data_IF_616287236888
#
_entry.id   IF_616287236888
#
_cell.length_a   1.000
_cell.length_b   1.000
_cell.length_c   1.000
_cell.angle_alpha   90.00
_cell.angle_beta   90.00
_cell.angle_gamma   90.00
#
_symmetry.space_group_name_H-M   'P 1'
#
loop_
_entity.id
_entity.type
_entity.pdbx_description
1 polymer ?
#
# COMPACT_ATOMS: atom_id res chain seq x y z
N UNK A 1 0.78 24.83 4.90
CA UNK A 1 0.32 25.56 3.78
C UNK A 1 1.40 26.17 2.84
N UNK A 2 0.83 26.65 1.59
CA UNK A 2 1.96 27.25 0.91
C UNK A 2 2.57 28.84 1.69
N UNK A 3 3.81 29.07 1.36
CA UNK A 3 3.95 29.92 2.08
C UNK A 3 3.34 31.52 2.20
N UNK A 4 3.07 31.34 0.81
CA UNK A 4 2.23 32.73 0.55
C UNK A 4 1.10 32.97 1.05
N UNK A 5 0.40 32.13 1.59
CA UNK A 5 -1.19 31.45 2.26
C UNK A 5 -1.22 31.66 3.39
N UNK A 6 0.27 31.33 3.94
CA UNK A 6 0.08 31.44 5.74
C UNK A 6 0.51 32.43 5.93
N UNK A 7 0.97 33.64 5.42
CA UNK A 7 1.60 34.91 5.29
C UNK A 7 0.42 35.90 5.16
N UNK A 8 -0.44 35.49 3.99
CA UNK A 8 -1.42 36.30 3.74
C UNK A 8 -2.93 36.25 5.08
N UNK A 9 -2.81 35.16 5.70
CA UNK A 9 -3.64 34.38 6.78
C UNK A 9 -3.11 34.90 7.56
N UNK A 10 -1.92 35.13 7.94
CA UNK A 10 -1.35 36.00 9.00
C UNK A 10 -1.40 37.17 9.57
N UNK A 11 -1.21 37.80 7.84
CA UNK A 11 -1.64 39.25 7.70
C UNK A 11 -3.07 40.04 7.67
N UNK A 12 -4.33 39.31 7.58
CA UNK A 12 -5.64 39.29 7.57
C UNK A 12 -6.14 38.99 9.25
N UNK A 13 -5.14 37.72 10.20
CA UNK A 13 -5.69 37.26 11.11
C UNK A 13 -4.54 37.50 12.30
N UNK A 14 -4.02 38.04 12.45
CA UNK A 14 -2.40 38.17 13.30
C UNK A 14 -2.70 37.28 14.81
N UNK A 15 -3.97 37.24 15.33
CA UNK A 15 -4.11 36.91 16.63
C UNK A 15 -5.13 35.26 16.46
N UNK A 16 -4.71 34.78 15.16
CA UNK A 16 -5.67 33.39 14.82
C UNK A 16 -4.82 32.43 14.44
N UNK A 17 -4.45 31.25 15.30
CA UNK A 17 -3.48 30.09 14.99
C UNK A 17 -3.83 29.42 14.00
N UNK A 18 -3.22 29.42 12.99
CA UNK A 18 -2.78 28.67 11.55
C UNK A 18 -2.54 27.21 11.80
N UNK A 19 -4.04 26.21 12.02
CA UNK A 19 -3.76 24.98 11.26
C UNK A 19 -3.08 24.34 10.12
N UNK A 20 -2.59 23.62 10.12
CA UNK A 20 -1.78 22.42 9.48
C UNK A 20 -2.62 21.29 9.47
N UNK A 21 -3.07 20.48 8.16
CA UNK A 21 -2.96 19.09 8.15
C UNK A 21 -2.16 18.30 9.11
N UNK A 22 -2.42 17.48 9.68
CA UNK A 22 -1.46 16.71 10.33
C UNK A 22 -1.41 15.53 9.43
N UNK A 23 -2.25 15.14 8.70
CA UNK A 23 -2.05 13.43 7.73
C UNK A 23 -1.25 14.43 6.63
N UNK A 24 -1.14 15.61 6.26
CA UNK A 24 -0.27 15.95 5.28
C UNK A 24 1.27 16.54 5.87
N UNK A 25 1.59 16.81 7.35
CA UNK A 25 2.12 16.99 7.69
C UNK A 25 3.31 15.42 7.81
N UNK A 26 2.37 14.28 9.00
CA UNK A 26 3.25 12.93 8.62
C UNK A 26 3.63 12.37 7.58
N UNK A 27 2.46 12.83 6.59
CA UNK A 27 2.78 11.78 5.43
C UNK A 27 4.53 12.62 4.38
N UNK A 28 4.25 13.95 4.87
CA UNK A 28 5.85 14.76 4.25
C UNK A 28 7.00 14.55 5.19
N UNK A 29 6.80 14.30 6.58
CA UNK A 29 7.78 13.72 7.42
C UNK A 29 8.28 12.19 6.90
N UNK A 30 7.09 11.26 6.85
CA UNK A 30 7.42 9.99 6.38
C UNK A 30 8.19 10.80 5.15
N UNK A 31 7.74 10.86 4.27
CA UNK A 31 8.87 10.58 2.70
C UNK A 31 10.15 11.55 2.79
N UNK A 32 10.36 12.69 4.05
CA UNK A 32 11.70 13.04 4.52
C UNK A 32 12.49 12.13 4.63
N UNK A 33 12.05 11.27 5.87
CA UNK A 33 12.72 10.41 6.80
C UNK A 33 13.18 9.20 5.96
N UNK A 34 12.13 8.40 5.07
CA UNK A 34 12.04 7.40 4.48
C UNK A 34 12.85 7.54 3.09
N UNK A 35 13.10 8.27 2.39
CA UNK A 35 12.84 8.16 0.89
C UNK A 35 14.92 8.34 0.37
N UNK A 36 15.26 8.60 1.58
CA UNK A 36 17.10 8.38 1.61
C UNK A 36 17.29 6.57 1.47
N UNK A 37 16.91 6.09 2.74
CA UNK A 37 17.24 5.12 3.16
C UNK A 37 16.17 4.02 2.18
N UNK A 38 15.44 4.19 1.40
CA UNK A 38 14.78 3.59 0.94
C UNK A 38 15.32 3.28 -0.49
N UNK A 39 15.90 4.44 -0.98
CA UNK A 39 16.69 4.23 -2.13
C UNK A 39 17.84 3.66 -2.10
N UNK A 40 18.89 3.51 -1.02
CA UNK A 40 19.36 2.91 -0.48
C UNK A 40 19.04 1.19 -0.54
N UNK A 41 18.18 0.46 0.35
CA UNK A 41 17.64 -0.10 0.39
C UNK A 41 17.24 -0.97 -1.21
N UNK A 42 17.00 -0.14 -1.56
CA UNK A 42 16.63 -0.70 -3.46
C UNK A 42 17.71 -0.83 -4.04
N UNK A 43 19.12 -0.02 -3.92
CA UNK A 43 19.83 -0.26 -4.56
C UNK A 43 20.66 -1.76 -3.99
N UNK A 44 20.85 -1.69 -3.04
CA UNK A 44 21.33 -3.13 -1.98
C UNK A 44 20.98 -4.52 -2.49
N UNK A 45 19.29 -4.06 -2.74
CA UNK A 45 18.56 -5.13 -2.91
C UNK A 45 19.05 -5.73 -4.52
N UNK A 46 18.90 -4.59 -5.88
CA UNK A 46 19.08 -4.58 -7.04
C UNK A 46 20.58 -5.06 -7.14
N UNK A 47 21.31 -5.29 -6.60
CA UNK A 47 22.84 -5.48 -6.78
C UNK A 47 22.64 -6.99 -6.67
N UNK A 48 21.85 -7.94 -6.15
CA UNK A 48 21.29 -9.45 -6.07
C UNK A 48 21.00 -9.73 -7.27
N UNK A 49 20.32 -8.61 -8.27
CA UNK A 49 19.62 -9.43 -9.32
C UNK A 49 17.82 -10.33 -8.90
N UNK A 50 17.76 -9.97 -8.17
CA UNK A 50 16.56 -10.66 -7.89
C UNK A 50 15.39 -10.35 -8.36
N UNK A 51 15.25 -9.43 -9.42
CA UNK A 51 13.55 -8.94 -10.03
C UNK A 51 14.23 -10.10 -11.75
N UNK A 52 15.02 -10.08 -11.85
CA UNK A 52 15.30 -10.98 -13.34
C UNK A 52 15.39 -12.44 -12.87
N UNK A 53 15.86 -12.80 -11.55
CA UNK A 53 15.83 -13.88 -11.35
C UNK A 53 14.65 -14.70 -10.95
N UNK A 54 13.52 -13.68 -10.48
CA UNK A 54 12.42 -14.15 -10.36
C UNK A 54 11.48 -14.39 -10.94
N UNK A 55 11.74 -13.87 -12.55
CA UNK A 55 10.98 -13.65 -13.77
C UNK A 55 11.54 -14.63 -14.29
N UNK A 56 12.81 -14.84 -13.98
CA UNK A 56 13.19 -16.38 -14.84
C UNK A 56 12.46 -17.41 -14.33
N UNK A 57 12.45 -17.68 -13.05
CA UNK A 57 11.43 -18.51 -12.80
C UNK A 57 10.08 -18.51 -13.13
N UNK A 58 9.60 -17.68 -12.82
CA UNK A 58 7.78 -17.05 -13.64
C UNK A 58 7.82 -18.08 -14.75
N UNK A 59 8.43 -17.90 -15.81
CA UNK A 59 9.01 -18.78 -17.17
C UNK A 59 9.52 -19.96 -17.55
N UNK A 60 9.81 -20.67 -15.98
CA UNK A 60 10.46 -22.30 -15.85
C UNK A 60 9.35 -23.32 -16.60
N UNK A 61 9.69 -24.48 -17.42
CA UNK A 61 8.51 -24.79 -17.89
C UNK A 61 8.16 -26.15 -16.81
N UNK A 62 7.04 -26.53 -17.22
CA UNK A 62 6.42 -27.33 -16.08
C UNK A 62 7.18 -29.13 -15.98
N UNK A 63 7.19 -29.41 -14.83
CA UNK A 63 8.02 -30.96 -14.43
C UNK A 63 7.32 -32.01 -14.89
N UNK A 64 7.98 -33.15 -15.14
CA UNK A 64 7.32 -33.93 -15.72
C UNK A 64 6.75 -35.09 -14.31
N UNK A 65 6.26 -35.16 -13.62
CA UNK A 65 5.68 -35.39 -12.25
C UNK A 65 4.41 -34.67 -11.75
N UNK A 66 3.17 -35.01 -11.49
CA UNK A 66 2.11 -34.24 -10.65
C UNK A 66 2.65 -33.27 -9.20
N UNK A 67 3.41 -33.42 -8.61
CA UNK A 67 3.85 -33.22 -6.95
C UNK A 67 5.31 -31.83 -7.90
N UNK A 68 5.71 -32.47 -8.98
CA UNK A 68 6.69 -31.19 -9.72
C UNK A 68 5.81 -29.95 -10.53
N UNK A 69 4.88 -30.58 -11.06
CA UNK A 69 3.62 -29.85 -11.69
C UNK A 69 3.21 -28.63 -10.46
N UNK A 70 2.60 -29.11 -9.50
CA UNK A 70 1.79 -28.76 -8.42
C UNK A 70 3.18 -27.73 -7.44
N UNK A 71 4.24 -27.93 -7.62
CA UNK A 71 5.36 -27.52 -6.91
C UNK A 71 6.02 -25.95 -8.01
N UNK A 72 5.72 -26.30 -9.02
CA UNK A 72 6.25 -25.14 -10.08
C UNK A 72 4.75 -23.93 -9.81
N UNK A 73 3.39 -24.68 -9.89
CA UNK A 73 2.47 -23.80 -9.28
C UNK A 73 2.47 -22.36 -8.19
N UNK A 74 3.72 -23.82 -7.32
CA UNK A 74 3.73 -23.12 -6.29
C UNK A 74 4.78 -21.64 -6.21
N UNK A 75 5.85 -22.42 -6.81
CA UNK A 75 6.88 -21.32 -7.07
C UNK A 75 6.08 -20.25 -8.31
N UNK A 76 5.39 -20.27 -9.10
CA UNK A 76 4.81 -19.28 -10.00
C UNK A 76 4.11 -18.27 -8.94
N UNK A 77 3.25 -18.65 -7.70
CA UNK A 77 2.66 -17.50 -6.98
C UNK A 77 3.28 -17.01 -5.94
N UNK A 78 4.42 -18.10 -5.53
CA UNK A 78 5.14 -16.91 -4.79
C UNK A 78 6.36 -15.99 -5.47
N UNK A 79 6.56 -16.31 -6.92
CA UNK A 79 7.11 -15.17 -7.15
C UNK A 79 6.35 -14.05 -7.64
N UNK A 80 5.16 -14.16 -8.33
CA UNK A 80 4.17 -13.20 -8.43
C UNK A 80 3.89 -12.85 -6.76
N UNK A 81 4.03 -13.05 -5.92
CA UNK A 81 3.64 -12.68 -4.65
C UNK A 81 4.98 -11.45 -4.37
N UNK A 82 6.29 -12.32 -4.83
CA UNK A 82 7.48 -11.39 -4.81
C UNK A 82 7.71 -10.29 -5.43
N UNK A 83 7.00 -10.06 -6.40
CA UNK A 83 7.44 -9.20 -7.59
C UNK A 83 6.09 -7.81 -7.40
N UNK A 84 5.13 -8.47 -6.93
CA UNK A 84 3.75 -7.49 -6.69
C UNK A 84 4.25 -6.10 -5.92
N UNK A 85 4.89 -6.04 -4.68
CA UNK A 85 5.06 -4.81 -4.60
C UNK A 85 5.94 -3.63 -5.21
N UNK A 86 6.95 -4.45 -6.30
CA UNK A 86 7.40 -3.73 -7.21
C UNK A 86 7.31 -3.43 -8.48
N UNK A 87 6.17 -4.29 -8.89
CA UNK A 87 5.65 -4.22 -10.16
C UNK A 87 4.29 -2.84 -10.53
N UNK A 88 3.73 -3.44 -9.46
CA UNK A 88 2.23 -2.85 -8.79
C UNK A 88 2.18 -1.68 -8.34
N UNK A 89 3.54 -1.08 -7.39
CA UNK A 89 3.79 0.07 -7.12
C UNK A 89 2.80 0.02 -6.11
N UNK A 90 2.60 -0.36 -4.65
CA UNK A 90 1.83 -0.30 -3.48
C UNK A 90 1.83 0.80 -2.90
N UNK A 91 0.28 1.32 -3.55
CA UNK A 91 -0.24 2.48 -2.66
C UNK A 91 -0.05 2.91 -1.64
N UNK A 92 0.93 3.84 -1.31
CA UNK A 92 1.38 3.78 0.07
C UNK A 92 1.72 5.46 0.27
N UNK A 93 0.89 6.14 1.90
CA UNK A 93 0.60 7.70 1.63
C UNK A 93 1.80 8.40 1.44
N UNK A 94 2.58 7.92 1.40
CA UNK A 94 4.39 8.78 1.36
C UNK A 94 5.11 8.03 0.23
N UNK A 95 4.71 7.33 -0.72
CA UNK A 95 4.93 6.49 -1.45
C UNK A 95 6.61 5.35 -1.83
N UNK A 96 7.51 5.74 -1.22
CA UNK A 96 8.69 4.79 -1.04
C UNK A 96 8.47 3.39 0.29
N UNK A 97 7.90 2.45 -0.49
CA UNK A 97 8.27 1.25 0.50
C UNK A 97 7.93 0.13 -0.23
N UNK A 98 8.29 0.03 -1.48
CA UNK A 98 8.35 -1.24 -2.54
C UNK A 98 9.24 -2.28 -2.41
N UNK A 99 9.99 -1.70 -2.08
CA UNK A 99 11.23 -2.34 -1.15
C UNK A 99 11.47 -3.08 -0.09
N UNK A 100 10.85 -2.00 0.75
CA UNK A 100 10.36 -2.85 2.32
C UNK A 100 9.71 -3.83 2.57
N UNK A 101 8.61 -3.77 1.60
CA UNK A 101 7.87 -4.69 1.47
C UNK A 101 8.09 -6.48 0.84
N UNK A 102 8.58 -5.85 -0.17
CA UNK A 102 9.43 -7.08 -1.17
C UNK A 102 10.05 -7.57 0.02
N UNK A 103 11.29 -7.17 0.74
CA UNK A 103 12.07 -7.85 2.16
C UNK A 103 11.11 -8.61 3.19
N UNK A 104 9.69 -8.25 3.48
CA UNK A 104 9.55 -8.47 4.08
C UNK A 104 8.64 -10.03 3.66
N UNK A 105 8.58 -9.56 2.51
CA UNK A 105 7.67 -10.90 1.53
C UNK A 105 9.29 -11.86 1.47
N UNK A 106 10.19 -11.83 1.23
CA UNK A 106 11.14 -12.50 0.76
C UNK A 106 11.66 -13.33 2.22
N UNK A 107 11.36 -12.86 3.52
CA UNK A 107 11.46 -13.23 4.47
C UNK A 107 10.39 -14.56 5.18
N UNK A 108 9.15 -14.26 4.77
CA UNK A 108 8.10 -15.21 4.80
C UNK A 108 8.23 -15.83 3.92
N UNK A 109 8.36 -15.98 2.48
CA UNK A 109 8.40 -17.27 1.42
C UNK A 109 9.77 -17.71 1.79
N UNK A 110 10.60 -17.24 1.94
CA UNK A 110 12.19 -17.91 2.28
C UNK A 110 12.05 -18.75 3.34
N UNK A 111 11.18 -18.72 4.50
CA UNK A 111 10.98 -20.18 5.70
C UNK A 111 9.95 -21.02 4.58
N UNK A 112 9.14 -20.54 4.23
CA UNK A 112 7.82 -21.55 3.35
C UNK A 112 8.93 -22.51 2.30
N UNK A 113 9.53 -21.94 1.50
CA UNK A 113 10.81 -22.69 0.70
C UNK A 113 11.73 -23.41 1.23
N UNK A 114 12.10 -23.04 2.87
CA UNK A 114 13.09 -23.95 3.49
C UNK A 114 12.05 -24.88 4.07
N UNK A 115 10.98 -24.99 4.29
CA UNK A 115 9.97 -26.39 4.67
C UNK A 115 9.93 -27.35 3.60
N UNK A 116 9.22 -26.40 2.36
CA UNK A 116 9.08 -27.46 0.97
C UNK A 116 10.90 -27.95 0.98
N UNK A 117 11.77 -27.34 0.79
CA UNK A 117 12.63 -28.32 0.77
C UNK A 117 12.99 -29.23 1.76
N UNK A 118 13.04 -29.15 2.82
CA UNK A 118 13.16 -30.34 3.99
C UNK A 118 11.97 -31.56 3.49
N UNK A 119 10.81 -30.57 3.37
CA UNK A 119 10.25 -32.07 3.06
C UNK A 119 10.33 -32.71 1.63
N UNK A 120 11.02 -31.82 0.63
CA UNK A 120 10.98 -33.00 -0.71
C UNK A 120 12.21 -33.58 -0.54
N UNK A 121 13.29 -33.07 1.09
CA UNK A 121 14.67 -33.87 1.08
C UNK A 121 14.29 -35.56 1.56
N UNK A 122 13.67 -34.67 2.53
CA UNK A 122 12.55 -35.79 3.65
C UNK A 122 11.89 -36.93 2.55
N UNK A 123 11.26 -36.73 1.38
CA UNK A 123 10.96 -37.78 0.27
C UNK A 123 11.94 -38.26 -1.21
N UNK A 124 13.68 -38.16 -0.65
CA UNK A 124 14.28 -38.46 -1.90
C UNK A 124 13.85 -37.63 -2.81
N UNK A 125 13.47 -36.53 -3.17
CA UNK A 125 12.97 -35.33 -3.95
C UNK A 125 13.73 -34.15 -4.32
N UNK A 126 14.23 -33.69 -5.68
CA UNK A 126 14.76 -32.72 -6.23
C UNK A 126 13.94 -31.37 -7.15
N UNK A 127 13.86 -30.23 -6.85
CA UNK A 127 13.35 -29.91 -7.54
C UNK A 127 13.97 -28.23 -7.82
N UNK A 128 14.58 -28.35 -9.15
CA UNK A 128 15.88 -27.07 -9.07
C UNK A 128 15.01 -25.47 -9.50
N UNK A 129 13.77 -25.50 -9.58
CA UNK A 129 13.44 -24.28 -9.29
C UNK A 129 13.34 -23.67 -8.36
N UNK A 130 12.71 -24.50 -7.81
CA UNK A 130 12.67 -24.77 -5.78
C UNK A 130 13.89 -23.98 -5.10
N UNK A 131 15.00 -25.00 -5.26
CA UNK A 131 16.58 -24.37 -4.93
C UNK A 131 17.10 -23.50 -5.68
N UNK A 132 16.80 -22.90 -7.01
CA UNK A 132 17.25 -21.48 -7.37
C UNK A 132 16.36 -20.25 -6.59
N UNK A 133 14.93 -20.55 -6.06
CA UNK A 133 14.31 -19.64 -5.42
C UNK A 133 14.82 -19.25 -4.14
N UNK A 134 15.20 -20.29 -2.92
CA UNK A 134 15.98 -20.31 -2.25
C UNK A 134 16.87 -19.95 -1.94
N UNK A 135 17.98 -20.15 -3.05
CA UNK A 135 19.36 -19.31 -3.45
C UNK A 135 19.44 -18.22 -3.57
N UNK A 136 18.26 -17.58 -4.15
CA UNK A 136 17.77 -16.12 -4.57
C UNK A 136 17.24 -15.35 -3.61
N UNK A 137 16.56 -15.92 -2.60
CA UNK A 137 15.86 -15.77 -1.56
C UNK A 137 16.96 -14.98 -0.20
N UNK A 138 18.03 -16.30 -0.23
CA UNK A 138 18.76 -16.01 0.98
C UNK A 138 20.20 -15.45 0.64
N UNK A 139 20.38 -15.19 -0.64
CA UNK A 139 21.53 -14.39 -1.00
C UNK A 139 21.43 -12.75 -0.78
N UNK A 140 19.61 -12.17 -0.80
CA UNK A 140 19.35 -11.12 -0.28
C UNK A 140 19.33 -11.11 0.93
N UNK A 141 18.68 -12.04 1.81
CA UNK A 141 18.78 -12.48 3.42
C UNK A 141 20.07 -12.68 3.94
N UNK A 142 20.79 -12.82 3.37
CA UNK A 142 22.30 -12.87 3.93
C UNK A 142 22.95 -11.85 4.01
N UNK A 143 23.34 -10.59 3.51
CA UNK A 143 23.80 -9.53 2.76
C UNK A 143 23.45 -8.90 4.08
N UNK A 144 24.60 -8.38 4.64
CA UNK A 144 24.60 -7.27 5.36
C UNK A 144 24.32 -5.85 5.51
N UNK A 145 24.75 -5.39 4.17
CA UNK A 145 24.00 -4.16 4.04
C UNK A 145 22.50 -4.12 3.44
N UNK A 146 22.12 -4.82 2.73
CA UNK A 146 20.65 -5.29 2.98
C UNK A 146 20.12 -4.75 4.06
N UNK A 147 20.55 -6.08 4.96
CA UNK A 147 19.74 -6.20 6.39
C UNK A 147 20.37 -4.36 7.06
N UNK A 148 21.31 -3.99 6.78
CA UNK A 148 21.02 -2.74 7.82
C UNK A 148 20.69 -1.42 7.19
N UNK A 149 20.76 -1.39 5.92
CA UNK A 149 19.73 -0.46 5.24
C UNK A 149 17.95 -1.04 5.61
N UNK A 150 17.88 -2.03 5.66
CA UNK A 150 16.26 -2.50 6.26
C UNK A 150 16.00 -2.37 7.54
N UNK A 151 17.19 -2.81 8.36
CA UNK A 151 16.86 -2.13 9.87
C UNK A 151 16.55 -1.21 9.80
N UNK A 152 17.36 0.25 9.31
CA UNK A 152 17.22 1.41 9.55
C UNK A 152 15.65 1.76 9.24
N UNK A 153 15.29 0.99 8.03
CA UNK A 153 13.81 1.73 7.61
C UNK A 153 12.66 1.42 8.21
N UNK A 154 12.64 -0.14 8.42
CA UNK A 154 11.85 -0.92 9.53
C UNK A 154 11.72 0.02 10.71
N UNK A 155 12.68 0.34 11.34
CA UNK A 155 12.39 0.75 12.47
C UNK A 155 12.02 2.16 12.66
N UNK A 156 12.76 2.68 11.58
CA UNK A 156 12.08 4.55 11.17
C UNK A 156 10.70 4.91 11.11
N UNK A 157 10.20 3.46 9.93
CA UNK A 157 8.68 3.40 10.17
C UNK A 157 7.73 3.18 11.32
N UNK A 158 8.57 2.24 11.76
CA UNK A 158 7.78 1.82 13.34
C UNK A 158 7.58 2.86 14.36
N UNK A 159 8.35 3.72 14.55
CA UNK A 159 8.34 5.32 15.33
C UNK A 159 7.44 6.01 14.61
N UNK A 160 7.63 5.99 13.25
CA UNK A 160 6.56 7.17 12.55
C UNK A 160 4.93 6.50 12.90
N UNK A 161 5.07 5.23 12.76
CA UNK A 161 3.79 4.62 12.68
C UNK A 161 3.42 5.04 14.46
N UNK A 162 3.59 4.92 15.34
CA UNK A 162 3.55 4.82 16.73
C UNK A 162 3.24 6.08 17.01
N UNK A 163 3.66 7.66 15.76
CA UNK A 163 3.17 8.70 15.78
C UNK A 163 1.98 8.74 15.12
N UNK A 164 1.86 7.98 14.29
CA UNK A 164 0.36 8.06 13.33
C UNK A 164 -0.72 7.67 14.11
N UNK A 165 -0.61 6.61 14.75
CA UNK A 165 -2.14 5.82 15.81
C UNK A 165 -2.46 6.74 17.05
N UNK A 166 -1.18 7.31 17.48
CA UNK A 166 -1.57 8.79 18.41
C UNK A 166 -2.45 9.85 17.79
N UNK A 167 -2.18 9.86 16.46
CA UNK A 167 -2.58 11.05 15.58
C UNK A 167 -3.73 10.38 15.32
N UNK A 168 -4.28 9.16 15.47
CA UNK A 168 -5.04 8.35 15.05
C UNK A 168 -5.44 8.59 13.19
N UNK A 169 -4.16 8.29 12.43
CA UNK A 169 -3.84 8.71 11.24
C UNK A 169 -3.38 6.74 10.48
N UNK A 170 -4.32 6.47 9.64
CA UNK A 170 -4.39 4.93 8.98
C UNK A 170 -3.67 5.29 7.81
N UNK A 171 -2.78 3.96 7.62
CA UNK A 171 -1.61 3.60 6.86
C UNK A 171 -2.93 3.25 5.57
N UNK A 172 -4.14 2.53 5.61
CA UNK A 172 -4.61 2.05 4.63
C UNK A 172 -5.23 2.86 3.59
N UNK A 173 -5.89 3.58 4.49
CA UNK A 173 -6.93 5.09 3.86
C UNK A 173 -6.07 6.49 3.93
N UNK A 174 -5.67 6.59 2.96
CA UNK A 174 -4.85 8.54 2.93
C UNK A 174 -5.69 9.50 3.96
N UNK A 175 -6.81 8.98 4.29
CA UNK A 175 -7.77 9.97 5.14
C UNK A 175 -9.08 8.90 5.65
N UNK A 176 -8.94 9.16 6.79
CA UNK A 176 -10.15 8.12 7.49
C UNK A 176 -11.10 9.74 8.03
N UNK A 177 -12.53 9.75 7.58
CA UNK A 177 -13.35 10.15 8.30
C UNK A 177 -13.65 9.91 9.23
N UNK A 178 -12.81 9.92 10.64
CA UNK A 178 -13.34 9.75 11.83
C UNK A 178 -13.86 10.72 12.26
N UNK A 179 -15.55 10.40 12.88
CA UNK A 179 -16.46 11.54 13.79
C UNK A 179 -15.49 12.58 14.27
N UNK A 180 -15.64 13.47 14.36
CA UNK A 180 -14.94 14.52 15.65
C UNK A 180 -15.82 13.95 16.83
N UNK A 181 -14.74 13.15 17.42
CA UNK A 181 -15.22 12.48 18.56
C UNK A 181 -14.26 13.18 19.73
N UNK A 182 -14.92 13.63 20.98
CA UNK A 182 -14.06 14.43 21.86
C UNK A 182 -12.40 14.03 22.16
N UNK A 183 -11.85 14.48 21.32
CA UNK A 183 -10.40 14.64 21.02
C UNK A 183 -9.65 15.12 22.07
N UNK A 184 -9.20 14.99 23.38
CA UNK A 184 -8.92 15.62 24.18
C UNK A 184 -6.99 15.94 23.67
N UNK A 185 -7.23 17.28 23.20
CA UNK A 185 -5.40 17.87 22.55
C UNK A 185 -4.72 17.35 23.56
N UNK A 186 -4.82 18.13 24.88
CA UNK A 186 -4.08 17.82 25.86
C UNK A 186 -3.56 16.35 26.15
N UNK A 187 -4.41 15.42 26.27
CA UNK A 187 -3.83 14.02 26.43
C UNK A 187 -3.13 13.73 24.52
N UNK A 188 -3.46 13.80 23.83
CA UNK A 188 -2.95 13.52 22.80
C UNK A 188 -1.71 13.93 22.52
N UNK A 189 -1.61 15.72 22.93
CA UNK A 189 -0.20 16.01 23.15
C UNK A 189 0.56 15.57 23.50
N UNK A 190 0.55 15.17 25.27
CA UNK A 190 1.10 14.49 26.30
C UNK A 190 1.67 13.12 25.42
N UNK A 191 0.48 12.47 25.33
CA UNK A 191 1.09 11.06 24.69
C UNK A 191 2.02 10.94 23.70
N UNK A 192 1.99 12.04 22.70
CA UNK A 192 2.74 12.60 21.42
C UNK A 192 3.98 12.87 21.91
N UNK A 193 4.21 13.83 22.64
CA UNK A 193 5.04 14.51 23.69
C UNK A 193 6.25 13.29 24.11
N UNK A 194 5.86 12.46 24.81
CA UNK A 194 5.78 10.72 25.30
C UNK A 194 7.03 9.72 24.51
N UNK A 195 5.94 9.81 23.05
CA UNK A 195 6.52 8.89 22.25
C UNK A 195 7.46 9.70 21.60
N UNK A 196 7.89 10.99 21.58
CA UNK A 196 9.11 11.24 20.34
C UNK A 196 10.11 11.38 21.84
N UNK A 197 9.93 11.37 23.18
CA UNK A 197 11.24 11.38 24.35
C UNK A 197 11.75 9.77 23.92
N UNK A 198 10.69 8.80 23.51
CA UNK A 198 11.13 7.07 23.63
C UNK A 198 11.84 7.09 22.97
N UNK A 199 11.35 7.38 21.17
CA UNK A 199 11.93 7.74 20.06
C UNK A 199 13.32 8.03 19.71
N UNK A 200 13.98 9.21 20.93
CA UNK A 200 15.16 9.82 21.39
C UNK A 200 16.19 8.83 22.18
N UNK A 201 15.47 8.57 23.10
CA UNK A 201 16.24 7.52 24.07
C UNK A 201 16.63 5.98 22.79
N UNK A 202 15.62 5.62 22.15
CA UNK A 202 15.64 4.04 21.50
C UNK A 202 16.82 4.68 19.86
N UNK A 203 16.83 6.12 19.48
CA UNK A 203 17.82 6.40 19.05
C UNK A 203 19.07 6.16 19.31
N UNK A 204 19.42 6.92 20.60
CA UNK A 204 20.36 6.81 21.51
C UNK A 204 21.20 5.09 21.57
N UNK A 205 20.26 4.52 22.05
CA UNK A 205 20.43 3.36 22.01
C UNK A 205 20.73 2.38 21.25
N UNK A 206 20.10 2.85 19.92
CA UNK A 206 20.63 1.85 18.84
C UNK A 206 22.21 2.36 18.36
N UNK A 207 22.42 3.37 18.09
CA UNK A 207 23.37 4.04 18.21
C UNK A 207 23.29 4.26 16.28
N UNK A 208 24.83 4.60 15.40
CA UNK A 208 24.81 4.51 14.46
C UNK A 208 23.79 6.11 13.69
N UNK A 209 22.62 5.78 12.59
CA UNK A 209 22.00 7.19 11.94
C UNK A 209 20.20 7.27 12.46
N UNK A 210 20.40 6.40 13.98
CA UNK A 210 19.12 6.33 14.46
C UNK A 210 18.76 7.80 15.42
N UNK A 211 19.99 8.06 16.13
CA UNK A 211 20.05 9.50 16.52
C UNK A 211 19.76 10.42 16.13
N UNK A 212 20.39 10.95 14.51
CA UNK A 212 20.06 12.17 13.72
C UNK A 212 18.48 11.86 13.22
N UNK A 213 18.21 10.66 12.96
CA UNK A 213 16.52 10.28 12.46
C UNK A 213 15.73 10.55 13.56
N UNK A 214 16.02 10.35 14.71
CA UNK A 214 15.24 10.20 16.04
C UNK A 214 15.13 11.76 15.88
N UNK A 215 16.38 12.48 16.52
CA UNK A 215 16.12 14.00 16.32
C UNK A 215 15.59 14.91 15.36
N UNK A 216 15.34 14.49 14.20
CA UNK A 216 14.99 15.01 12.77
C UNK A 216 13.45 14.76 12.74
N UNK A 217 12.88 13.89 13.44
CA UNK A 217 11.11 13.55 13.92
C UNK A 217 10.99 14.65 14.89
N UNK A 218 12.00 14.60 16.13
CA UNK A 218 11.39 15.48 17.13
C UNK A 218 11.26 17.06 17.04
N UNK A 219 12.24 17.35 15.83
CA UNK A 219 12.96 18.64 15.35
C UNK A 219 11.56 19.07 14.40
N UNK A 220 10.89 18.27 13.79
CA UNK A 220 9.44 18.48 13.07
C UNK A 220 8.71 18.57 13.90
N UNK A 221 7.91 17.78 14.73
CA UNK A 221 7.05 18.35 15.68
C UNK A 221 7.11 19.35 16.34
N UNK A 222 8.78 20.04 16.79
CA UNK A 222 8.94 20.96 17.78
C UNK A 222 8.47 22.23 16.95
N UNK A 223 8.59 22.01 15.55
CA UNK A 223 8.76 23.27 14.41
C UNK A 223 7.28 23.89 14.21
N UNK A 224 6.08 22.22 14.83
CA UNK A 224 4.71 22.66 14.43
C UNK A 224 4.19 22.36 15.19
N UNK A 225 4.69 22.54 16.50
CA UNK A 225 3.52 22.08 17.53
C UNK A 225 2.30 23.45 17.64
N UNK A 226 2.11 24.44 17.65
CA UNK A 226 1.10 25.05 17.35
C UNK A 226 0.09 25.18 16.36
N UNK A 227 0.83 25.00 15.34
CA UNK A 227 -0.24 24.53 13.78
C UNK A 227 -0.62 23.38 13.98
N UNK A 228 -0.03 22.32 14.44
CA UNK A 228 -0.82 21.20 14.84
C UNK A 228 -2.29 20.51 15.79
N UNK A 229 -1.97 20.91 17.15
CA UNK A 229 -2.93 21.40 18.10
C UNK A 229 -3.38 22.48 18.59
N UNK A 230 -3.97 23.37 17.60
CA UNK A 230 -4.47 24.50 17.95
C UNK A 230 -5.69 23.81 18.40
N UNK A 231 -6.28 24.64 19.35
CA UNK A 231 -7.38 24.44 20.60
C UNK A 231 -8.45 24.68 19.69
N UNK A 232 -9.77 23.42 19.97
CA UNK A 232 -11.14 24.04 19.36
C UNK A 232 -11.23 25.66 19.85
N UNK A 233 -11.97 26.06 18.47
CA UNK A 233 -12.84 27.80 18.86
C UNK A 233 -14.09 27.48 19.59
N UNK A 234 -14.03 28.67 20.10
CA UNK A 234 -15.19 29.10 21.06
C UNK A 234 -16.09 29.71 20.83
N UNK A 235 -17.34 29.41 20.58
CA UNK A 235 -18.21 30.43 19.55
C UNK A 235 -19.54 30.24 20.55
N UNK A 236 -19.91 31.65 20.92
CA UNK A 236 -20.94 31.42 21.84
C UNK A 236 -21.06 30.74 23.09
N UNK A 237 -19.44 30.40 23.96
CA UNK A 237 -19.54 29.98 24.76
C UNK A 237 -19.51 28.50 24.77
N UNK A 238 -19.47 27.99 23.43
CA UNK A 238 -19.49 26.52 23.16
C UNK A 238 -18.74 25.90 22.47
N UNK A 239 -17.66 25.16 22.52
CA UNK A 239 -16.48 24.22 22.10
C UNK A 239 -16.73 23.75 20.87
N UNK A 240 -16.46 24.29 19.61
CA UNK A 240 -17.04 24.09 18.57
C UNK A 240 -15.71 23.04 17.73
N UNK A 241 -16.01 21.35 17.87
CA UNK A 241 -14.96 20.62 16.63
C UNK A 241 -15.16 20.91 15.46
N UNK A 242 -13.59 21.04 15.10
CA UNK A 242 -13.19 21.13 13.68
C UNK A 242 -12.56 19.81 13.37
N UNK A 243 -12.76 19.67 12.17
CA UNK A 243 -11.46 18.80 11.39
C UNK A 243 -9.96 19.48 11.35
N UNK A 244 -9.09 18.45 11.72
CA UNK A 244 -7.86 18.62 11.59
C UNK A 244 -7.28 18.22 10.37
N UNK A 245 -7.80 17.99 9.07
CA UNK A 245 -7.35 17.36 8.11
C UNK A 245 -8.18 17.98 6.60
N UNK A 246 -8.34 18.10 5.83
CA UNK A 246 -8.69 18.54 4.75
C UNK A 246 -9.42 17.59 3.87
N UNK A 247 -9.48 16.24 4.13
CA UNK A 247 -10.11 15.16 3.46
C UNK A 247 -11.13 15.57 2.98
N UNK A 248 -12.34 15.89 3.49
CA UNK A 248 -13.22 16.39 2.83
C UNK A 248 -13.67 16.99 1.69
N UNK A 249 -12.68 18.66 1.95
CA UNK A 249 -12.74 18.97 0.59
C UNK A 249 -11.26 18.49 -0.73
N UNK A 250 -10.64 17.77 -0.15
CA UNK A 250 -9.94 17.03 -1.71
C UNK A 250 -10.59 15.32 -1.96
N UNK A 251 -11.06 15.03 -1.27
CA UNK A 251 -11.68 13.80 -1.59
C UNK A 251 -12.80 13.79 -2.91
N UNK A 252 -13.75 14.80 -2.40
CA UNK A 252 -14.86 15.08 -3.14
C UNK A 252 -13.88 15.11 -4.84
N UNK A 253 -13.48 16.35 -5.21
CA UNK A 253 -12.65 16.16 -6.18
C UNK A 253 -11.71 15.71 -6.80
N UNK A 254 -10.87 14.20 -5.92
CA UNK A 254 -10.20 13.74 -6.15
C UNK A 254 -10.03 12.93 -7.19
N UNK A 255 -10.81 12.00 -7.88
CA UNK A 255 -11.30 10.76 -8.42
C UNK A 255 -11.51 11.46 -10.07
N UNK A 256 -11.81 12.62 -9.95
CA UNK A 256 -12.21 13.25 -11.21
C UNK A 256 -10.48 14.25 -11.72
N UNK A 257 -10.21 14.69 -10.65
CA UNK A 257 -8.62 15.28 -10.89
C UNK A 257 -7.76 14.17 -11.01
N UNK A 258 -8.20 12.90 -10.51
CA UNK A 258 -7.45 12.13 -11.16
C UNK A 258 -7.53 11.13 -12.73
N UNK A 259 -8.98 11.22 -12.88
CA UNK A 259 -9.28 10.62 -14.31
C UNK A 259 -8.60 11.67 -15.60
N UNK A 260 -9.19 13.21 -15.00
CA UNK A 260 -7.96 14.47 -16.07
C UNK A 260 -7.06 14.62 -16.21
N UNK A 261 -5.96 13.89 -15.41
CA UNK A 261 -4.49 14.00 -15.04
C UNK A 261 -4.23 12.29 -16.38
N UNK A 262 -4.94 11.41 -16.03
CA UNK A 262 -4.53 10.09 -16.81
C UNK A 262 -5.04 10.08 -18.29
N UNK A 263 -5.91 11.54 -18.21
CA UNK A 263 -6.05 11.84 -20.06
C UNK A 263 -4.91 12.99 -20.28
N UNK A 264 -4.90 14.04 -19.43
CA UNK A 264 -3.92 14.95 -19.90
C UNK A 264 -2.88 15.32 -19.51
N UNK A 265 -2.14 14.59 -18.21
CA UNK A 265 -1.01 14.79 -18.04
C UNK A 265 -1.05 16.14 -17.01
N UNK A 266 0.02 16.38 -16.21
CA UNK A 266 0.38 16.95 -15.00
C UNK A 266 0.33 18.50 -15.49
N UNK A 267 0.60 18.80 -16.42
CA UNK A 267 0.39 20.32 -17.56
C UNK A 267 -0.91 20.63 -17.55
N UNK A 268 -1.28 20.41 -17.96
CA UNK A 268 -2.32 20.35 -18.32
C UNK A 268 -4.25 20.23 -17.44
N UNK A 269 -3.92 19.74 -16.27
CA UNK A 269 -4.71 18.79 -14.75
C UNK A 269 -5.05 20.45 -14.28
N UNK A 270 -5.30 21.47 -14.14
CA UNK A 270 -5.29 22.63 -13.73
C UNK A 270 -6.44 23.46 -14.52
N UNK A 271 -5.71 23.41 -15.76
CA UNK A 271 -6.57 24.56 -16.74
C UNK A 271 -7.97 23.64 -17.04
N UNK A 272 -8.07 22.37 -17.19
CA UNK A 272 -9.28 21.32 -16.82
C UNK A 272 -9.99 21.25 -16.40
N UNK A 273 -9.60 21.27 -14.96
CA UNK A 273 -9.99 21.05 -14.23
C UNK A 273 -10.84 22.97 -13.79
N UNK A 274 -10.37 23.92 -14.26
CA UNK A 274 -10.88 25.47 -13.61
C UNK A 274 -12.09 25.59 -15.37
N UNK A 275 -11.80 25.16 -16.46
CA UNK A 275 -12.52 25.06 -17.30
C UNK A 275 -14.11 24.60 -17.30
N UNK A 276 -14.24 23.38 -16.76
CA UNK A 276 -15.15 22.87 -16.44
C UNK A 276 -15.92 23.24 -14.54
N UNK A 277 -14.99 23.75 -13.76
CA UNK A 277 -15.40 24.28 -12.98
C UNK A 277 -16.52 23.91 -12.06
N UNK A 278 -17.86 23.95 -12.06
CA UNK A 278 -18.74 23.54 -11.34
C UNK A 278 -19.65 22.10 -11.56
N UNK A 279 -19.37 21.69 -13.15
CA UNK A 279 -19.88 20.74 -13.64
C UNK A 279 -19.20 19.76 -12.99
N UNK A 280 -17.79 19.99 -12.53
CA UNK A 280 -16.89 18.71 -11.76
C UNK A 280 -17.87 18.67 -10.60
N UNK A 281 -18.21 19.54 -9.52
CA UNK A 281 -19.02 19.38 -8.14
C UNK A 281 -20.13 17.97 -9.07
N UNK A 282 -20.47 18.76 -9.84
CA UNK A 282 -21.93 17.93 -9.87
C UNK A 282 -21.80 16.55 -10.26
N UNK A 283 -20.44 16.37 -11.01
CA UNK A 283 -20.23 15.09 -11.83
C UNK A 283 -19.42 14.28 -10.94
N UNK A 284 -18.64 14.80 -9.28
CA UNK A 284 -18.12 14.14 -8.45
C UNK A 284 -19.21 13.67 -7.23
N UNK A 285 -20.52 14.67 -7.02
CA UNK A 285 -21.62 14.40 -6.38
C UNK A 285 -22.82 12.90 -6.84
N UNK A 286 -22.42 12.56 -8.11
CA UNK A 286 -23.05 11.53 -8.99
C UNK A 286 -22.92 10.08 -8.03
N UNK A 287 -21.61 9.98 -7.12
CA UNK A 287 -21.43 8.52 -5.99
C UNK A 287 -21.57 9.11 -4.45
N UNK A 288 -21.75 10.47 -4.23
CA UNK A 288 -22.55 10.22 -3.04
C UNK A 288 -24.28 9.91 -3.06
N UNK A 289 -24.34 9.19 -2.34
CA UNK A 289 -25.54 8.75 -1.46
C UNK A 289 -26.84 9.71 -1.16
N UNK A 290 -26.42 10.81 -0.49
CA UNK A 290 -27.17 11.81 -0.07
C UNK A 290 -27.47 12.68 -1.49
N UNK A 291 -26.98 13.24 -2.06
CA UNK A 291 -27.20 13.48 -3.54
C UNK A 291 -28.05 12.70 -4.90
N UNK A 292 -27.90 11.35 -4.78
CA UNK A 292 -28.42 10.56 -5.40
C UNK A 292 -29.87 10.38 -5.27
N UNK A 293 -30.01 10.46 -3.47
CA UNK A 293 -31.50 10.33 -2.80
C UNK A 293 -32.66 11.63 -2.83
N UNK A 294 -31.52 12.65 -3.17
CA UNK A 294 -32.36 13.87 -2.55
C UNK A 294 -32.50 15.11 -4.08
N UNK A 295 -31.31 14.42 -5.07
CA UNK A 295 -31.30 15.76 -6.07
C UNK A 295 -31.37 14.49 -7.61
N UNK A 296 -31.11 13.46 -7.37
CA UNK A 296 -31.38 12.65 -8.41
C UNK A 296 -31.97 11.46 -8.21
N UNK A 297 -33.25 11.97 -7.48
CA UNK A 297 -34.46 10.55 -6.88
C UNK A 297 -35.16 10.47 -7.68
N UNK A 298 -35.47 11.24 -9.09
CA UNK A 298 -36.21 10.80 -9.92
C UNK A 298 -35.02 10.16 -11.58
N UNK A 299 -33.93 9.68 -11.08
CA UNK A 299 -33.08 8.82 -11.87
C UNK A 299 -32.96 7.83 -11.45
N UNK A 300 -33.53 6.69 -12.22
CA UNK A 300 -33.82 5.23 -11.89
C UNK A 300 -32.42 4.59 -12.38
N UNK A 301 -31.68 4.94 -13.47
CA UNK A 301 -30.55 3.82 -14.18
C UNK A 301 -29.30 5.30 -14.53
N UNK A 302 -28.38 5.71 -14.02
CA UNK A 302 -27.64 6.59 -14.34
C UNK A 302 -26.89 6.05 -15.61
N UNK A 303 -26.77 4.95 -15.94
CA UNK A 303 -25.85 4.37 -16.68
C UNK A 303 -26.57 4.10 -18.01
N UNK A 304 -28.27 3.61 -18.32
CA UNK A 304 -28.78 4.26 -19.26
C UNK A 304 -28.79 5.77 -19.47
N UNK A 305 -29.16 6.14 -18.71
CA UNK A 305 -29.66 7.81 -18.85
C UNK A 305 -28.31 8.33 -19.48
N UNK A 306 -26.78 8.09 -19.54
CA UNK A 306 -26.03 8.61 -20.11
C UNK A 306 -25.88 7.98 -21.04
N UNK A 307 -26.39 6.62 -21.41
CA UNK A 307 -25.76 5.90 -22.66
C UNK A 307 -26.08 6.40 -23.27
N UNK A 308 -26.89 7.27 -24.22
CA UNK A 308 -26.77 8.37 -25.18
C UNK A 308 -26.01 8.90 -25.98
N UNK A 309 -24.95 9.43 -24.69
CA UNK A 309 -23.81 10.16 -24.38
C UNK A 309 -22.45 9.62 -25.52
N UNK A 310 -22.58 8.30 -25.32
CA UNK A 310 -21.66 7.07 -25.27
C UNK A 310 -21.71 6.52 -26.37
N UNK A 311 -20.61 6.70 -27.44
CA UNK A 311 -21.15 5.90 -28.99
C UNK A 311 -20.59 4.91 -28.95
N UNK A 312 -19.75 4.00 -27.89
CA UNK A 312 -19.62 2.67 -28.07
C UNK A 312 -19.20 2.09 -26.81
N UNK A 313 -19.98 1.55 -25.85
CA UNK A 313 -19.50 0.88 -24.42
C UNK A 313 -19.00 -0.54 -24.32
N UNK A 314 -20.02 -1.47 -25.69
CA UNK A 314 -19.58 -2.89 -25.69
C UNK A 314 -18.45 -2.86 -25.99
N UNK A 315 -17.38 -1.50 -26.94
CA UNK A 315 -16.15 -2.23 -27.26
C UNK A 315 -15.19 -1.03 -26.14
N UNK A 316 -15.10 -0.83 -25.30
CA UNK A 316 -14.86 0.00 -24.14
C UNK A 316 -14.68 -1.12 -23.07
N UNK A 317 -15.68 -2.10 -22.85
CA UNK A 317 -15.65 -3.30 -21.84
C UNK A 317 -14.75 -4.35 -22.53
N UNK A 318 -14.53 -4.58 -23.68
CA UNK A 318 -13.65 -5.63 -24.14
C UNK A 318 -12.57 -4.96 -24.29
N UNK A 319 -11.80 -3.81 -24.40
CA UNK A 319 -10.47 -3.48 -24.41
C UNK A 319 -10.01 -3.50 -23.02
N UNK A 320 -10.91 -3.56 -22.34
CA UNK A 320 -11.04 -3.24 -20.60
C UNK A 320 -10.69 -3.94 -19.96
N UNK A 321 -11.61 -5.65 -20.79
CA UNK A 321 -10.95 -6.84 -20.14
C UNK A 321 -9.50 -7.11 -20.83
N UNK A 322 -9.62 -7.02 -22.12
CA UNK A 322 -8.06 -7.28 -22.94
C UNK A 322 -6.94 -7.03 -22.19
N UNK A 323 -6.90 -5.49 -21.60
CA UNK A 323 -5.67 -4.76 -21.12
C UNK A 323 -5.45 -5.38 -19.57
N UNK A 324 -6.67 -6.36 -19.06
CA UNK A 324 -6.27 -7.57 -18.05
C UNK A 324 -5.70 -8.59 -17.65
N UNK A 325 -5.54 -9.28 -19.19
CA UNK A 325 -5.22 -10.60 -19.17
C UNK A 325 -3.49 -10.63 -19.65
N UNK A 326 -2.64 -10.94 -17.94
CA UNK A 326 -1.76 -11.03 -18.23
C UNK A 326 -0.80 -11.84 -17.86
N UNK A 327 0.20 -12.51 -17.71
CA UNK A 327 0.77 -13.74 -17.58
C UNK A 327 0.12 -13.89 -15.63
N UNK A 328 0.19 -13.46 -14.92
CA UNK A 328 -0.09 -12.94 -13.93
C UNK A 328 -1.02 -14.60 -13.14
N UNK A 329 -1.42 -14.91 -12.24
CA UNK A 329 -2.10 -16.09 -11.89
C UNK A 329 -3.08 -15.15 -10.84
N UNK A 330 -4.84 -15.25 -11.71
CA UNK A 330 -5.29 -14.36 -11.10
C UNK A 330 -6.31 -14.47 -9.68
N UNK A 331 -4.68 -14.68 -9.01
CA UNK A 331 -5.11 -14.97 -7.30
C UNK A 331 -4.97 -13.19 -6.80
N UNK A 332 -5.97 -12.72 -6.04
CA UNK A 332 -5.92 -11.73 -5.51
C UNK A 332 -4.59 -11.42 -4.16
N UNK A 333 -3.79 -10.44 -4.23
CA UNK A 333 -2.63 -10.53 -3.22
C UNK A 333 -2.78 -10.75 -2.07
N UNK A 334 -3.78 -10.39 -1.38
CA UNK A 334 -4.13 -11.20 -0.04
C UNK A 334 -4.21 -12.43 0.56
N UNK A 335 -4.68 -12.97 -1.05
CA UNK A 335 -4.95 -14.38 -0.72
C UNK A 335 -3.59 -15.24 -1.01
N UNK A 336 -2.70 -14.84 -1.78
CA UNK A 336 -1.08 -15.60 -2.03
C UNK A 336 -0.57 -16.08 -0.93
N UNK A 337 -0.54 -15.59 0.20
CA UNK A 337 0.51 -16.17 1.42
C UNK A 337 -0.27 -17.30 1.95
N UNK A 338 -1.90 -17.12 1.95
CA UNK A 338 -3.09 -18.39 2.95
C UNK A 338 -2.41 -19.28 1.52
N UNK A 339 -2.54 -19.35 0.36
CA UNK A 339 -2.21 -20.46 -0.58
C UNK A 339 -1.01 -20.80 -0.54
N UNK A 340 0.40 -20.13 -0.51
CA UNK A 340 1.17 -20.80 -0.01
C UNK A 340 1.58 -21.85 1.44
N UNK A 341 0.81 -21.07 2.19
CA UNK A 341 1.19 -21.75 3.72
C UNK A 341 0.03 -23.01 3.72
N UNK A 342 -1.30 -22.97 3.06
CA UNK A 342 -2.16 -24.21 3.29
C UNK A 342 -1.40 -25.81 2.68
N UNK A 343 -0.67 -25.05 1.04
CA UNK A 343 -0.01 -25.85 0.70
C UNK A 343 1.21 -26.87 0.91
N UNK A 344 1.76 -26.09 2.19
CA UNK A 344 2.77 -26.60 2.78
C UNK A 344 2.15 -27.77 4.55
N UNK A 345 1.44 -26.78 4.73
CA UNK A 345 0.60 -27.33 5.59
C UNK A 345 -0.32 -28.78 5.53
N UNK A 346 -0.82 -28.87 4.44
CA UNK A 346 -1.08 -29.81 3.49
C UNK A 346 -0.29 -31.07 3.20
N UNK A 347 0.90 -30.59 2.43
CA UNK A 347 2.32 -31.81 2.66
C UNK A 347 3.08 -32.27 3.89
N UNK A 348 3.19 -31.42 4.68
CA UNK A 348 3.60 -31.70 6.61
C UNK A 348 2.38 -32.86 7.60
N UNK A 349 1.12 -32.73 6.89
CA UNK A 349 0.50 -33.60 7.35
C UNK A 349 -0.17 -34.20 6.79
N UNK A 350 -0.34 -34.82 5.51
CA UNK A 350 -1.06 -36.00 4.63
C UNK A 350 -0.45 -37.22 5.01
N UNK A 351 -1.29 -38.16 5.01
CA UNK A 351 -0.85 -39.76 5.25
C UNK A 351 -0.73 -40.88 4.72
N UNK A 352 -1.38 -40.21 3.14
CA UNK A 352 -1.75 -41.10 1.84
C UNK A 352 -1.07 -40.17 0.38
N UNK A 353 -0.73 -40.97 -0.50
CA UNK A 353 -0.17 -39.98 -1.80
C UNK A 353 -1.19 -39.83 -2.88
N UNK A 354 -2.29 -40.22 -2.45
CA UNK A 354 -3.68 -40.02 -3.35
C UNK A 354 -4.69 -38.68 -3.35
N UNK A 355 -4.74 -38.77 -1.58
CA UNK A 355 -5.49 -38.08 -1.29
C UNK A 355 -4.99 -36.46 -1.22
N UNK A 356 -3.44 -36.51 -1.12
CA UNK A 356 -2.61 -35.44 -1.13
C UNK A 356 -2.62 -34.64 -2.35
N UNK A 357 -2.51 -35.38 -3.80
CA UNK A 357 -2.45 -34.43 -4.86
C UNK A 357 -3.63 -33.81 -5.22
N UNK A 358 -4.69 -34.19 -4.94
CA UNK A 358 -6.07 -33.84 -5.55
C UNK A 358 -6.42 -32.29 -4.41
N UNK A 359 -5.90 -32.80 -3.04
CA UNK A 359 -6.09 -31.61 -2.30
C UNK A 359 -5.16 -30.58 -2.18
N UNK A 360 -3.94 -30.58 -2.67
CA UNK A 360 -2.90 -29.34 -3.18
C UNK A 360 -3.44 -29.09 -4.60
N UNK A 361 -3.97 -29.62 -5.27
CA UNK A 361 -4.72 -29.50 -6.92
C UNK A 361 -6.13 -28.39 -6.67
N UNK A 362 -6.35 -28.29 -5.79
CA UNK A 362 -7.56 -27.15 -4.98
C UNK A 362 -7.09 -26.61 -4.10
N UNK A 363 -6.54 -26.76 -4.16
CA UNK A 363 -5.54 -25.21 -2.64
C UNK A 363 -4.70 -24.19 -3.76
N UNK A 364 -4.10 -24.62 -5.03
CA UNK A 364 -3.60 -24.25 -5.85
C UNK A 364 -4.89 -23.68 -7.19
N UNK A 365 -5.89 -23.53 -6.62
CA UNK A 365 -6.96 -23.52 -7.94
C UNK A 365 -6.73 -23.75 -9.28
N UNK A 366 -6.15 -24.94 -9.09
CA UNK A 366 -6.27 -25.91 -10.58
C UNK A 366 -7.38 -26.68 -10.77
N UNK A 367 -8.20 -25.88 -12.10
CA UNK A 367 -9.13 -26.84 -12.05
C UNK A 367 -8.64 -27.70 -13.09
N UNK A 368 -9.21 -28.73 -12.61
CA UNK A 368 -9.09 -30.13 -14.00
C UNK A 368 -9.64 -29.27 -15.12
N UNK A 369 -8.58 -29.41 -16.25
CA UNK A 369 -9.24 -28.87 -17.58
C UNK A 369 -10.12 -29.79 -18.33
N UNK A 370 -11.25 -29.67 -17.73
CA UNK A 370 -12.44 -29.98 -18.32
C UNK A 370 -13.02 -28.86 -19.16
N UNK A 371 -12.47 -28.80 -20.43
CA UNK A 371 -12.90 -28.57 -21.21
C UNK A 371 -13.76 -26.92 -22.08
N UNK A 372 -13.26 -26.55 -22.49
CA UNK A 372 -13.61 -25.63 -23.27
C UNK A 372 -15.30 -25.24 -23.94
N UNK A 373 -16.04 -25.37 -23.00
CA UNK A 373 -17.37 -25.02 -22.49
C UNK A 373 -17.80 -23.87 -23.06
N UNK A 374 -17.75 -24.04 -24.85
CA UNK A 374 -18.20 -22.40 -25.58
C UNK A 374 -19.73 -22.31 -25.13
N UNK A 375 -19.94 -20.86 -24.47
CA UNK A 375 -21.39 -20.50 -24.55
C UNK A 375 -21.33 -19.35 -24.78
N UNK A 376 -22.27 -19.51 -26.05
CA UNK A 376 -22.48 -18.49 -26.86
C UNK A 376 -22.81 -17.06 -26.14
#
# INVERSE_FOLDING_TARGET
>A
MAKGLALCASNIFPDKPQQICQVHFIRNLEKDQVTGYHKRLKHSMVKHRITPRLKALRNAGSGDSDIKKLQQRWVHIAVDYLLYPVEKHVKWISRPISYIVQYYRIKEVSNLVSRLIRWNASNYFVYKPLMELHTCLRDVLNDSEVFGHYHILDKTLKWLDELRDNLRISRKTNLKDSTPGDIDLEEVTRNIKAVLAGICEAGRELGGNFPQIASAIKKAFESHWDELFVPDPIVKGKKVAFRRHNNGLESSHRRTRKAIRERTGRSETNSEMEQFGDLLAILSNLWNPTYQKEILHDVNDLGYSLSPFIKDLPKLRKEYRKSRTGPEIPIADEKKMGILEDFIHVLESAKSSDELVATLQSILGVEDDMGAVCLC
#
